data_IF_579746356922
#
_entry.id   IF_579746356922
#
_cell.length_a   1.000
_cell.length_b   1.000
_cell.length_c   1.000
_cell.angle_alpha   90.00
_cell.angle_beta   90.00
_cell.angle_gamma   90.00
#
_symmetry.space_group_name_H-M   'P 1'
#
loop_
_entity.id
_entity.type
_entity.pdbx_description
1 polymer ?
#
# COMPACT_ATOMS: atom_id res chain seq x y z
N UNK A 1 -8.58 0.06 35.22
CA UNK A 1 -10.40 -0.50 34.90
C UNK A 1 -9.95 -1.78 33.95
N UNK A 2 -9.75 -2.88 34.35
CA UNK A 2 -8.98 -4.08 33.12
C UNK A 2 -10.43 -4.62 33.08
N UNK A 3 -10.21 -4.98 31.86
CA UNK A 3 -11.70 -5.18 30.68
C UNK A 3 -11.40 -6.54 31.17
N UNK A 4 -12.83 -7.11 31.22
CA UNK A 4 -13.68 -8.33 31.65
C UNK A 4 -13.26 -9.20 30.49
N UNK A 5 -12.80 -10.56 30.41
CA UNK A 5 -12.35 -11.57 29.88
C UNK A 5 -13.26 -11.98 28.86
N UNK A 6 -14.79 -11.70 29.44
CA UNK A 6 -16.23 -11.85 28.70
C UNK A 6 -16.51 -10.92 27.47
N UNK A 7 -15.89 -9.76 27.60
CA UNK A 7 -16.07 -8.71 26.34
C UNK A 7 -15.15 -9.27 25.28
N UNK A 8 -13.95 -9.41 26.05
CA UNK A 8 -12.97 -9.79 24.81
C UNK A 8 -13.21 -11.18 23.84
N UNK A 9 -14.23 -11.99 24.47
CA UNK A 9 -14.42 -13.75 23.57
C UNK A 9 -15.75 -12.85 22.97
N UNK A 10 -16.82 -11.87 23.25
CA UNK A 10 -17.60 -11.36 22.74
C UNK A 10 -17.36 -10.38 21.09
N UNK A 11 -16.28 -10.25 21.01
CA UNK A 11 -15.73 -9.55 19.76
C UNK A 11 -15.88 -10.59 19.08
N UNK A 12 -16.47 -10.67 17.92
CA UNK A 12 -16.61 -11.23 16.41
C UNK A 12 -15.07 -11.11 15.97
N UNK A 13 -14.61 -12.44 15.94
CA UNK A 13 -13.21 -12.17 15.32
C UNK A 13 -12.98 -11.82 14.05
N UNK A 14 -13.94 -11.78 13.19
CA UNK A 14 -13.80 -10.60 11.85
C UNK A 14 -13.03 -9.29 12.67
N UNK A 15 -13.61 -8.61 13.15
CA UNK A 15 -13.31 -7.59 13.87
C UNK A 15 -12.02 -7.68 14.68
N UNK A 16 -11.69 -8.87 15.62
CA UNK A 16 -9.98 -8.77 15.50
C UNK A 16 -9.36 -8.81 14.30
N UNK A 17 -9.84 -8.64 13.03
CA UNK A 17 -8.50 -8.67 12.14
C UNK A 17 -8.63 -7.70 11.15
N UNK A 18 -8.84 -6.68 11.79
CA UNK A 18 -8.06 -5.41 11.34
C UNK A 18 -6.82 -4.99 10.92
N UNK A 19 -6.18 -6.04 9.93
CA UNK A 19 -4.66 -5.71 9.85
C UNK A 19 -4.33 -4.62 8.50
N UNK A 20 -3.63 -3.92 8.72
CA UNK A 20 -3.16 -3.37 7.65
C UNK A 20 -1.71 -3.09 7.11
N UNK A 21 -1.71 -3.00 5.65
CA UNK A 21 -0.33 -3.36 5.00
C UNK A 21 0.40 -2.38 4.62
N UNK A 22 1.24 -1.78 5.53
CA UNK A 22 1.80 -0.63 5.09
C UNK A 22 3.46 -0.67 3.97
N UNK A 23 2.99 0.24 3.22
CA UNK A 23 4.16 0.04 2.06
C UNK A 23 4.92 1.51 1.66
N UNK A 24 5.91 2.27 2.17
CA UNK A 24 6.69 2.91 2.14
C UNK A 24 7.44 3.50 0.59
N UNK A 25 6.36 4.04 -0.12
CA UNK A 25 7.11 4.23 -1.21
C UNK A 25 8.12 5.12 -1.70
N UNK A 26 9.34 5.38 -2.25
CA UNK A 26 10.31 5.78 -2.14
C UNK A 26 10.26 6.26 -4.21
N UNK A 27 10.70 7.41 -4.65
CA UNK A 27 10.41 7.97 -6.16
C UNK A 27 11.76 8.56 -5.89
N UNK A 28 13.09 8.75 -7.04
CA UNK A 28 13.75 8.94 -7.50
C UNK A 28 13.34 10.59 -7.90
N UNK A 29 13.50 11.73 -8.07
CA UNK A 29 12.55 13.16 -8.54
C UNK A 29 14.45 13.35 -9.80
N UNK A 30 14.49 12.74 -11.18
CA UNK A 30 15.41 13.38 -11.85
C UNK A 30 15.44 14.52 -11.93
N UNK A 31 14.27 15.25 -12.20
CA UNK A 31 14.61 16.70 -12.65
C UNK A 31 13.30 17.16 -11.54
N UNK A 32 13.30 18.58 -10.98
CA UNK A 32 12.38 19.69 -10.70
C UNK A 32 11.29 19.94 -11.10
N UNK A 33 10.28 19.91 -10.67
CA UNK A 33 9.11 20.33 -11.43
C UNK A 33 8.22 18.85 -11.90
N UNK A 34 8.85 17.70 -11.61
CA UNK A 34 7.41 16.54 -12.25
C UNK A 34 6.13 16.51 -11.14
N UNK A 35 5.85 15.53 -11.72
CA UNK A 35 4.00 15.71 -11.48
C UNK A 35 4.16 14.60 -10.84
N UNK A 36 3.77 13.89 -9.64
CA UNK A 36 2.95 12.73 -9.60
C UNK A 36 1.78 12.33 -9.22
N UNK A 37 0.94 11.04 -9.04
CA UNK A 37 -0.18 10.67 -8.10
C UNK A 37 -0.06 9.26 -7.92
N UNK A 38 -1.11 8.97 -7.15
CA UNK A 38 -1.44 7.34 -7.25
C UNK A 38 -3.16 7.62 -7.71
N UNK A 39 -3.15 6.40 -7.97
CA UNK A 39 -4.82 5.67 -8.43
C UNK A 39 -4.70 4.57 -7.56
N UNK A 40 -6.77 5.16 -6.78
CA UNK A 40 -7.31 4.31 -6.15
C UNK A 40 -7.42 2.67 -6.18
N UNK A 41 -7.03 2.32 -7.87
CA UNK A 41 -6.85 1.04 -7.96
C UNK A 41 -5.54 -0.04 -7.60
N UNK A 42 -4.52 1.20 -7.09
CA UNK A 42 -3.35 0.09 -6.80
C UNK A 42 -3.85 -0.63 -5.64
N UNK A 43 -3.30 -1.90 -6.29
CA UNK A 43 -3.39 -3.20 -5.46
C UNK A 43 -2.22 -4.42 -4.71
N UNK A 44 -2.35 -4.90 -3.52
CA UNK A 44 -1.44 -5.41 -3.29
C UNK A 44 -2.25 -6.88 -3.87
N UNK A 45 -1.46 -7.91 -4.86
CA UNK A 45 -1.76 -8.99 -5.36
C UNK A 45 -1.19 -10.19 -5.21
N UNK A 46 -1.38 -11.37 -3.91
CA UNK A 46 -1.14 -12.32 -4.02
C UNK A 46 -0.65 -12.77 -5.34
N UNK A 47 0.41 -13.26 -5.15
CA UNK A 47 1.33 -14.15 -6.13
C UNK A 47 0.51 -15.60 -6.08
N UNK A 48 0.16 -15.83 -5.31
CA UNK A 48 0.12 -17.54 -5.26
C UNK A 48 -1.65 -17.70 -5.14
N UNK A 49 -2.64 -17.04 -5.30
CA UNK A 49 -3.62 -16.97 -5.39
C UNK A 49 -4.67 -15.52 -6.18
N UNK A 50 -5.72 -15.67 -6.46
CA UNK A 50 -6.62 -14.73 -6.81
C UNK A 50 -6.68 -13.20 -5.69
N UNK A 51 -6.28 -13.88 -4.60
CA UNK A 51 -6.51 -12.51 -3.75
C UNK A 51 -6.10 -11.15 -3.96
N UNK A 52 -6.45 -10.12 -3.88
CA UNK A 52 -6.14 -8.23 -3.77
C UNK A 52 -6.65 -8.01 -2.60
N UNK A 53 -5.29 -7.25 -1.78
CA UNK A 53 -5.74 -5.92 -0.88
C UNK A 53 -5.76 -4.62 -1.69
N UNK A 54 -6.76 -4.25 -1.25
CA UNK A 54 -7.37 -2.87 -2.08
C UNK A 54 -6.26 -1.39 -1.05
N UNK A 55 -6.13 -0.67 -1.93
CA UNK A 55 -5.83 0.79 -1.28
C UNK A 55 -6.57 1.46 -0.57
N UNK A 56 -6.84 1.56 0.70
CA UNK A 56 -7.31 2.65 1.68
C UNK A 56 -7.08 4.07 1.82
N UNK A 57 -5.92 3.66 1.83
CA UNK A 57 -5.61 5.32 2.08
C UNK A 57 -3.79 5.34 1.80
N UNK A 58 -3.54 6.70 1.46
CA UNK A 58 -2.05 7.25 0.80
C UNK A 58 -2.09 8.26 1.62
N UNK A 59 -0.95 8.89 1.79
CA UNK A 59 -0.84 9.79 2.67
C UNK A 59 0.81 10.13 1.86
N UNK A 60 0.46 11.50 1.53
CA UNK A 60 1.98 12.37 1.23
C UNK A 60 2.29 12.07 -0.18
N UNK A 61 0.78 12.12 -0.91
CA UNK A 61 0.63 11.92 -2.30
C UNK A 61 -0.91 11.73 -2.95
N UNK A 62 -1.19 12.90 -3.97
CA UNK A 62 -2.68 13.23 -4.46
C UNK A 62 -2.89 11.97 -5.00
N UNK A 63 -4.46 11.57 -4.73
CA UNK A 63 -4.95 10.61 -5.78
C UNK A 63 -5.32 11.11 -7.31
N UNK A 64 -5.37 10.71 -7.89
CA UNK A 64 -5.82 10.39 -9.87
C UNK A 64 -7.21 11.02 -9.64
N UNK A 65 -7.73 12.03 -10.16
CA UNK A 65 -6.87 12.94 -11.04
C UNK A 65 -5.86 14.24 -10.54
N UNK A 66 -5.79 14.27 -9.55
CA UNK A 66 -4.85 15.11 -8.61
C UNK A 66 -3.53 14.79 -9.08
N UNK A 67 -2.58 16.06 -9.10
CA UNK A 67 -1.56 15.85 -8.95
C UNK A 67 -0.77 16.68 -7.71
N UNK A 68 0.38 15.41 -7.62
CA UNK A 68 1.78 16.31 -6.43
C UNK A 68 2.76 16.89 -7.17
N UNK A 69 2.88 18.23 -7.11
CA UNK A 69 4.32 18.72 -7.78
C UNK A 69 5.05 18.23 -6.66
N UNK A 70 6.45 18.29 -7.34
CA UNK A 70 7.46 17.65 -6.65
C UNK A 70 8.67 19.31 -7.23
N UNK A 71 8.85 20.00 -6.14
CA UNK A 71 9.25 21.33 -6.79
C UNK A 71 10.88 21.08 -7.29
N UNK A 72 11.32 20.19 -6.60
CA UNK A 72 12.96 19.33 -6.21
C UNK A 72 13.46 18.70 -7.20
N UNK A 73 14.89 18.54 -7.32
CA UNK A 73 15.35 17.10 -7.78
C UNK A 73 15.36 16.16 -6.09
N UNK A 74 15.97 15.11 -5.92
CA UNK A 74 16.33 14.21 -4.73
C UNK A 74 15.26 13.02 -4.96
N UNK A 75 14.72 12.79 -3.63
CA UNK A 75 13.92 11.92 -3.40
C UNK A 75 12.69 12.03 -2.81
N UNK A 76 11.29 11.80 -3.16
CA UNK A 76 10.34 12.08 -2.59
C UNK A 76 9.65 10.61 -2.11
N UNK A 77 9.06 10.43 -1.09
CA UNK A 77 8.48 9.43 -0.28
C UNK A 77 6.88 9.71 0.25
N UNK A 78 6.36 8.71 -0.03
CA UNK A 78 4.88 8.66 0.99
C UNK A 78 4.84 7.42 1.43
N UNK A 79 3.30 7.24 1.54
CA UNK A 79 2.80 6.13 2.23
C UNK A 79 1.54 5.18 2.11
N UNK A 80 1.44 4.10 1.57
CA UNK A 80 0.70 3.49 0.46
C UNK A 80 -0.37 2.43 1.95
N UNK A 81 -1.03 2.23 2.26
CA UNK A 81 -1.47 1.76 3.43
C UNK A 81 -2.95 1.18 2.77
N UNK A 82 -3.13 -0.44 3.03
CA UNK A 82 -3.91 -1.36 2.24
C UNK A 82 -4.45 -2.20 3.47
N UNK A 83 -5.49 -2.83 2.75
CA UNK A 83 -6.42 -4.04 3.60
C UNK A 83 -5.32 -5.03 3.77
N UNK A 84 -6.16 -5.97 4.43
CA UNK A 84 -4.89 -7.27 5.48
C UNK A 84 -4.57 -8.05 3.83
N UNK A 85 -3.09 -8.25 3.69
CA UNK A 85 -3.67 -9.98 2.16
C UNK A 85 -3.80 -10.81 3.13
N UNK A 86 -4.24 -11.93 2.23
CA UNK A 86 -4.47 -13.51 2.69
C UNK A 86 -3.10 -13.95 4.25
N UNK A 87 -4.40 -14.90 5.04
CA UNK A 87 -2.71 -15.13 5.76
C UNK A 87 -1.92 -16.31 5.31
N UNK A 88 -2.40 -16.56 4.23
CA UNK A 88 -1.90 -17.92 3.80
C UNK A 88 -0.93 -17.19 2.18
N UNK A 89 -1.05 -15.75 2.21
CA UNK A 89 -0.16 -15.12 1.39
C UNK A 89 1.38 -14.92 2.08
N UNK A 90 2.53 -15.70 0.96
CA UNK A 90 4.37 -16.09 1.04
C UNK A 90 4.94 -14.54 0.59
N UNK A 91 4.23 -14.04 -0.47
CA UNK A 91 4.44 -12.96 -1.69
C UNK A 91 3.41 -12.22 -2.80
N UNK A 92 3.96 -11.43 -2.42
CA UNK A 92 2.75 -10.81 -3.32
C UNK A 92 3.47 -9.39 -4.52
N UNK A 93 2.63 -8.95 -5.38
CA UNK A 93 3.29 -7.73 -6.25
C UNK A 93 2.52 -6.33 -5.72
N UNK A 94 2.59 -5.31 -6.07
CA UNK A 94 2.47 -3.84 -5.53
C UNK A 94 1.98 -3.47 -7.29
N UNK A 95 1.08 -3.12 -7.67
CA UNK A 95 0.33 -2.74 -8.90
C UNK A 95 -0.41 -1.87 -8.75
N UNK A 96 0.10 -0.25 -9.68
CA UNK A 96 -0.54 0.42 -9.71
C UNK A 96 -1.40 0.48 -11.29
N UNK A 97 -2.89 0.09 -10.98
CA UNK A 97 -3.46 -0.38 -12.26
C UNK A 97 -4.39 0.84 -12.38
N UNK A 98 -3.86 1.28 -13.96
CA UNK A 98 -4.27 2.82 -14.58
C UNK A 98 -5.20 2.23 -15.93
N UNK A 99 -5.56 2.93 -16.12
CA UNK A 99 -6.60 3.30 -17.46
C UNK A 99 -5.50 3.52 -18.63
N UNK A 100 -4.07 4.20 -18.46
CA UNK A 100 -3.70 4.44 -18.90
C UNK A 100 -1.79 3.60 -19.16
N UNK A 101 -0.83 4.69 -20.08
CA UNK A 101 0.46 3.83 -20.06
C UNK A 101 0.96 4.76 -18.75
N UNK A 102 2.09 4.26 -18.08
CA UNK A 102 2.59 4.87 -17.26
C UNK A 102 2.94 4.33 -15.02
N UNK A 103 1.69 3.32 -15.63
CA UNK A 103 1.59 2.69 -14.18
C UNK A 103 2.82 2.25 -13.30
N UNK A 104 3.09 1.85 -12.23
CA UNK A 104 4.05 0.90 -11.76
C UNK A 104 3.91 -0.82 -11.26
N UNK A 105 4.77 -1.35 -11.04
CA UNK A 105 5.22 -2.98 -11.09
C UNK A 105 6.02 -3.23 -9.84
N UNK A 106 6.09 -3.23 -8.78
CA UNK A 106 7.00 -3.95 -7.97
C UNK A 106 6.68 -5.53 -7.78
N UNK A 107 7.60 -6.32 -8.39
CA UNK A 107 7.04 -7.79 -7.90
C UNK A 107 7.63 -8.34 -7.18
N UNK A 108 7.26 -9.25 -6.66
CA UNK A 108 7.94 -10.30 -5.93
C UNK A 108 7.95 -10.46 -4.28
N UNK A 109 7.93 -9.16 -3.92
CA UNK A 109 7.61 -8.48 -2.50
C UNK A 109 7.95 -10.34 -1.60
N UNK A 110 8.47 -10.17 -0.73
CA UNK A 110 8.33 -11.51 0.44
C UNK A 110 7.47 -10.84 1.30
N UNK A 111 6.52 -11.76 1.61
CA UNK A 111 5.72 -11.31 2.81
C UNK A 111 6.74 -11.41 4.48
N UNK A 112 6.42 -10.35 4.90
CA UNK A 112 6.92 -10.26 6.69
C UNK A 112 5.99 -10.21 8.07
N UNK A 113 6.76 -10.56 8.69
CA UNK A 113 5.62 -10.70 9.78
C UNK A 113 4.76 -9.32 10.25
N UNK A 114 5.48 -8.10 9.86
CA UNK A 114 5.12 -6.68 10.56
C UNK A 114 3.98 -5.90 9.53
N UNK A 115 4.10 -6.60 8.41
CA UNK A 115 3.40 -5.82 6.83
C UNK A 115 3.49 -4.96 6.69
N UNK A 116 4.88 -3.94 7.29
CA UNK A 116 5.20 -3.26 6.85
C UNK A 116 6.50 -3.14 5.89
N UNK A 117 6.74 -2.70 4.55
CA UNK A 117 7.64 -2.58 3.47
C UNK A 117 7.96 -1.25 3.09
N UNK A 118 9.22 -1.36 2.29
CA UNK A 118 9.74 -0.10 1.68
C UNK A 118 10.07 -0.75 0.34
N UNK A 119 10.02 0.07 -0.60
CA UNK A 119 9.85 -0.30 -1.99
C UNK A 119 10.70 1.21 -3.11
N UNK A 120 11.22 0.37 -3.75
CA UNK A 120 11.65 1.65 -4.45
C UNK A 120 11.00 1.94 -5.94
N UNK A 121 10.18 3.05 -6.03
CA UNK A 121 9.16 2.68 -7.46
C UNK A 121 9.69 3.76 -8.85
N UNK A 122 9.89 3.26 -9.71
CA UNK A 122 10.43 3.93 -10.89
C UNK A 122 9.46 4.63 -11.36
#
# INVERSE_FOLDING_TARGET
MAIGVDVLASIDPEYLEDSFVYVHCKFDIPTPGMLIRIWRTTVLNDCHSSGQSQLIHAENISYAPQWTMLPNEGKYSFLLIFSALPKTCTQFDLIEQIPEAGGFVVKNIARNKTDIYSVNID
#
